data_IF_120559947559
#
_entry.id   IF_120559947559
#
_cell.length_a   1.000
_cell.length_b   1.000
_cell.length_c   1.000
_cell.angle_alpha   90.00
_cell.angle_beta   90.00
_cell.angle_gamma   90.00
#
_symmetry.space_group_name_H-M   'P 1'
#
loop_
_entity.id
_entity.type
_entity.pdbx_description
1 polymer ?
#
# COMPACT_ATOMS: atom_id res chain seq x y z
N UNK A 1 -2.31 -68.59 51.09
CA UNK A 1 -2.47 -67.47 49.97
C UNK A 1 -1.26 -67.41 49.04
N UNK A 2 -1.99 -68.04 48.25
CA UNK A 2 -1.13 -68.87 47.25
C UNK A 2 0.01 -67.27 46.68
N UNK A 3 0.88 -68.23 46.04
CA UNK A 3 1.83 -67.27 45.64
C UNK A 3 1.78 -66.72 44.43
N UNK A 4 1.09 -67.57 43.63
CA UNK A 4 0.19 -67.01 42.34
C UNK A 4 -0.65 -65.53 42.73
N UNK A 5 -1.36 -65.45 43.31
CA UNK A 5 -2.39 -64.12 43.66
C UNK A 5 -1.58 -63.16 43.51
N UNK A 6 -0.16 -63.39 44.84
CA UNK A 6 0.57 -62.26 45.02
C UNK A 6 1.67 -61.47 43.52
N UNK A 7 2.01 -62.67 42.65
CA UNK A 7 2.39 -61.93 41.35
C UNK A 7 1.46 -61.50 40.55
N UNK A 8 -0.04 -62.21 40.59
CA UNK A 8 -0.99 -61.13 39.65
C UNK A 8 -1.07 -59.67 40.07
N UNK A 9 -1.24 -59.95 41.41
CA UNK A 9 -1.04 -58.57 42.33
C UNK A 9 -0.03 -57.59 41.82
N UNK A 10 1.36 -58.09 41.94
CA UNK A 10 2.23 -57.30 41.32
C UNK A 10 2.40 -57.06 40.28
N UNK A 11 1.63 -57.67 39.26
CA UNK A 11 1.65 -57.30 37.63
C UNK A 11 0.48 -56.32 37.86
N UNK A 12 -0.44 -56.41 38.32
CA UNK A 12 -1.67 -55.52 37.97
C UNK A 12 -1.17 -54.21 38.56
N UNK A 13 -0.60 -54.38 39.66
CA UNK A 13 0.08 -52.72 40.21
C UNK A 13 1.03 -52.06 38.93
N UNK A 14 2.18 -53.01 38.56
CA UNK A 14 3.16 -52.66 37.49
C UNK A 14 1.82 -51.82 35.92
N UNK A 15 1.29 -52.94 36.07
CA UNK A 15 0.44 -52.02 34.51
C UNK A 15 -0.06 -51.11 35.01
N UNK A 16 -1.11 -50.54 36.27
CA UNK A 16 -1.81 -50.03 36.06
C UNK A 16 -0.68 -48.47 36.26
N UNK A 17 0.54 -48.46 37.31
CA UNK A 17 1.36 -47.40 37.31
C UNK A 17 2.26 -47.15 36.24
N UNK A 18 2.32 -48.33 35.17
CA UNK A 18 2.89 -48.02 33.48
C UNK A 18 2.25 -47.08 33.07
N UNK A 19 0.74 -47.23 33.12
CA UNK A 19 -0.08 -47.05 32.28
C UNK A 19 -0.36 -45.37 32.82
N UNK A 20 -0.55 -44.99 34.03
CA UNK A 20 -0.23 -43.33 34.92
C UNK A 20 1.01 -42.88 34.31
N UNK A 21 1.87 -43.71 34.16
CA UNK A 21 3.47 -42.86 33.82
C UNK A 21 3.24 -42.68 32.82
N UNK A 22 2.89 -43.52 31.71
CA UNK A 22 3.34 -43.48 30.29
C UNK A 22 2.28 -41.78 29.88
N UNK A 23 0.70 -42.13 30.44
CA UNK A 23 -0.05 -40.88 30.18
C UNK A 23 0.69 -39.94 30.87
N UNK A 24 1.52 -39.58 31.59
CA UNK A 24 1.68 -38.41 32.49
C UNK A 24 2.85 -37.83 32.02
N UNK A 25 3.44 -38.72 31.71
CA UNK A 25 5.41 -38.58 31.05
C UNK A 25 5.76 -38.46 29.85
N UNK A 26 4.81 -39.07 29.32
CA UNK A 26 5.14 -39.41 27.80
C UNK A 26 3.65 -38.72 26.60
N UNK A 27 2.92 -39.07 26.61
CA UNK A 27 1.30 -38.30 26.53
C UNK A 27 1.26 -37.40 26.44
N UNK A 28 0.98 -36.70 27.44
CA UNK A 28 0.14 -35.37 27.66
C UNK A 28 1.83 -34.13 27.13
N UNK A 29 2.63 -34.60 27.54
CA UNK A 29 3.86 -33.32 26.87
C UNK A 29 3.75 -33.63 25.39
N UNK A 30 3.76 -34.64 25.10
CA UNK A 30 3.15 -34.39 23.36
C UNK A 30 2.35 -33.61 22.57
N UNK A 31 1.46 -34.45 23.74
CA UNK A 31 0.02 -33.60 23.07
C UNK A 31 -0.06 -32.26 23.23
N UNK A 32 0.95 -31.62 24.43
CA UNK A 32 0.44 -29.87 24.66
C UNK A 32 2.07 -29.50 23.22
N UNK A 33 3.15 -29.54 23.36
CA UNK A 33 4.09 -29.98 21.95
C UNK A 33 3.41 -29.84 20.99
N UNK A 34 2.28 -30.46 20.13
CA UNK A 34 1.44 -30.49 19.29
C UNK A 34 1.25 -29.49 18.98
N UNK A 35 -0.09 -29.25 20.05
CA UNK A 35 -0.74 -27.87 20.59
C UNK A 35 -0.34 -26.43 20.33
N UNK A 36 1.11 -26.91 21.24
CA UNK A 36 1.54 -25.47 21.03
C UNK A 36 2.10 -25.08 19.70
N UNK A 37 2.65 -25.96 18.95
CA UNK A 37 3.00 -26.03 17.59
C UNK A 37 1.80 -25.14 16.94
N UNK A 38 0.68 -26.04 16.65
CA UNK A 38 -0.01 -25.55 15.95
C UNK A 38 -0.35 -23.93 16.55
N UNK A 39 -1.15 -23.61 17.27
CA UNK A 39 -0.95 -22.22 17.88
C UNK A 39 0.26 -21.35 17.33
N UNK A 40 1.19 -21.36 17.05
CA UNK A 40 2.42 -20.60 16.78
C UNK A 40 2.79 -21.17 14.66
N UNK A 41 2.55 -21.97 14.43
CA UNK A 41 1.86 -21.74 13.11
C UNK A 41 0.43 -20.81 12.62
N UNK A 42 -0.47 -20.65 13.60
CA UNK A 42 -1.84 -19.99 13.34
C UNK A 42 -1.19 -19.02 13.75
N UNK A 43 -0.90 -18.58 14.37
CA UNK A 43 -0.27 -17.16 14.80
C UNK A 43 1.15 -16.44 13.43
N UNK A 44 1.68 -17.59 13.13
CA UNK A 44 2.77 -16.98 12.04
C UNK A 44 1.84 -16.64 11.42
N UNK A 45 0.84 -17.69 10.11
CA UNK A 45 -0.27 -17.18 9.40
C UNK A 45 -0.72 -15.99 9.42
N UNK A 46 -1.65 -15.85 10.54
CA UNK A 46 -2.04 -14.05 10.93
C UNK A 46 -1.21 -13.38 10.55
N UNK A 47 0.01 -13.27 11.45
CA UNK A 47 1.30 -12.11 11.36
C UNK A 47 1.37 -12.18 9.51
N UNK A 48 1.84 -13.31 8.89
CA UNK A 48 2.03 -12.98 7.29
C UNK A 48 0.60 -12.22 6.94
N UNK A 49 -0.49 -12.62 6.83
CA UNK A 49 -1.57 -12.17 6.24
C UNK A 49 -1.52 -10.93 6.13
N UNK A 50 -1.72 -10.59 7.88
CA UNK A 50 -1.27 -8.81 8.01
C UNK A 50 -0.29 -8.43 7.85
N UNK A 51 0.98 -8.43 7.63
CA UNK A 51 1.80 -8.08 7.03
C UNK A 51 1.89 -8.31 5.71
N UNK A 52 1.41 -8.99 4.70
CA UNK A 52 1.22 -9.25 3.73
C UNK A 52 -0.46 -7.68 3.04
N UNK A 53 -1.10 -7.84 3.69
CA UNK A 53 -1.71 -6.93 3.62
C UNK A 53 -1.10 -5.15 3.96
N UNK A 54 -0.76 -5.15 4.61
CA UNK A 54 0.01 -4.20 4.68
C UNK A 54 0.84 -3.45 3.55
N UNK A 55 1.72 -4.77 3.32
CA UNK A 55 2.48 -3.90 2.19
C UNK A 55 1.94 -4.02 0.87
N UNK A 56 0.26 -5.11 0.69
CA UNK A 56 -0.42 -4.32 -0.53
C UNK A 56 -0.73 -2.99 -0.49
N UNK A 57 -1.10 -2.37 0.66
CA UNK A 57 -1.68 -0.70 1.17
C UNK A 57 -0.40 -0.20 0.68
N UNK A 58 0.83 -0.42 1.14
CA UNK A 58 1.86 1.13 0.87
C UNK A 58 2.05 0.50 -0.28
N UNK A 59 2.22 -0.23 -1.37
CA UNK A 59 2.39 -0.52 -2.39
C UNK A 59 1.32 -0.16 -3.01
N UNK A 60 0.44 -0.03 -3.03
CA UNK A 60 -0.81 0.71 -3.41
C UNK A 60 -1.00 2.44 -3.52
N UNK A 61 -0.32 2.96 -2.43
CA UNK A 61 -0.42 4.21 -2.08
C UNK A 61 0.67 4.82 -2.68
N UNK A 62 2.47 4.30 -2.74
CA UNK A 62 3.48 4.69 -3.72
C UNK A 62 3.02 4.82 -5.31
N UNK A 63 2.05 3.48 -5.48
CA UNK A 63 2.21 3.62 -7.01
C UNK A 63 1.08 5.30 -7.28
N UNK A 64 -0.21 5.84 -6.48
CA UNK A 64 -1.11 6.69 -6.19
C UNK A 64 -0.16 7.47 -6.16
N UNK A 65 1.53 7.96 -5.22
CA UNK A 65 1.89 9.04 -5.50
C UNK A 65 2.66 9.40 -6.54
N UNK A 66 3.35 8.04 -7.03
CA UNK A 66 4.07 7.89 -8.34
C UNK A 66 3.25 8.83 -9.36
N UNK A 67 2.34 8.29 -9.85
CA UNK A 67 0.87 8.47 -10.78
C UNK A 67 0.64 10.22 -10.82
N UNK A 68 0.61 10.61 -9.19
CA UNK A 68 0.54 12.07 -9.21
C UNK A 68 1.46 12.74 -9.85
N UNK A 69 3.07 12.45 -9.18
CA UNK A 69 3.76 13.47 -9.44
C UNK A 69 4.02 13.26 -11.08
N UNK A 70 3.88 11.88 -11.48
CA UNK A 70 3.99 12.31 -13.29
C UNK A 70 3.08 12.79 -13.69
N UNK A 71 1.63 12.83 -13.87
CA UNK A 71 0.75 13.58 -14.02
C UNK A 71 0.64 14.94 -13.60
N UNK A 72 1.04 15.36 -12.73
CA UNK A 72 1.72 16.98 -12.44
C UNK A 72 2.31 17.12 -13.29
N UNK A 73 3.54 16.99 -13.25
CA UNK A 73 4.83 17.39 -13.98
C UNK A 73 4.51 16.88 -15.58
N UNK A 74 3.91 16.10 -16.57
CA UNK A 74 3.14 16.09 -17.60
C UNK A 74 2.06 17.62 -17.98
N UNK A 75 1.28 17.75 -16.66
CA UNK A 75 0.24 18.69 -16.51
C UNK A 75 1.17 19.90 -17.04
N UNK A 76 2.03 19.94 -16.16
CA UNK A 76 3.44 21.44 -16.20
C UNK A 76 3.95 21.41 -17.77
N UNK A 77 4.80 20.54 -18.35
CA UNK A 77 4.96 20.29 -19.23
C UNK A 77 3.85 20.83 -20.35
N UNK A 78 2.69 20.49 -20.01
CA UNK A 78 1.68 20.84 -21.09
C UNK A 78 1.64 22.15 -20.87
N UNK A 79 0.99 22.76 -19.62
CA UNK A 79 0.68 24.11 -19.93
C UNK A 79 2.19 25.04 -20.23
N UNK A 80 2.89 25.08 -20.02
CA UNK A 80 4.24 25.63 -20.28
C UNK A 80 4.05 25.53 -22.03
N UNK A 81 4.07 24.51 -22.50
CA UNK A 81 4.00 24.28 -24.34
C UNK A 81 2.96 25.37 -24.78
N UNK A 82 1.71 25.25 -24.05
CA UNK A 82 0.99 25.85 -24.44
C UNK A 82 1.17 27.19 -24.21
N UNK A 83 1.86 27.83 -23.44
CA UNK A 83 2.10 29.14 -23.04
C UNK A 83 2.61 29.64 -24.34
N UNK A 84 4.07 28.96 -24.51
CA UNK A 84 4.72 29.14 -25.38
C UNK A 84 4.36 29.35 -26.85
N UNK A 85 3.29 28.11 -27.26
CA UNK A 85 2.55 28.52 -28.42
C UNK A 85 1.68 29.66 -28.91
N UNK A 86 0.95 30.17 -27.57
CA UNK A 86 0.10 31.45 -27.06
C UNK A 86 1.19 32.89 -27.20
N UNK A 87 2.43 32.70 -26.70
CA UNK A 87 3.60 33.38 -26.59
C UNK A 87 3.63 34.02 -28.38
N UNK A 88 4.32 32.63 -29.04
CA UNK A 88 4.44 32.81 -30.70
C UNK A 88 3.44 33.34 -31.41
N UNK A 89 2.04 32.86 -31.05
CA UNK A 89 0.87 33.55 -31.80
C UNK A 89 0.60 34.69 -31.47
N UNK A 90 0.76 35.16 -30.14
CA UNK A 90 1.00 36.88 -30.10
C UNK A 90 2.00 37.48 -30.53
N UNK A 91 3.26 37.05 -30.80
CA UNK A 91 4.26 38.20 -31.09
C UNK A 91 4.04 37.60 -32.69
N UNK A 92 3.19 36.96 -33.51
CA UNK A 92 2.91 37.14 -35.25
C UNK A 92 1.99 37.60 -35.29
N UNK A 93 0.69 38.27 -34.26
CA UNK A 93 -0.17 38.38 -34.57
C UNK A 93 0.33 40.17 -34.87
N UNK A 94 -0.05 40.42 -36.05
CA UNK A 94 0.50 42.33 -36.31
C UNK A 94 -0.51 43.34 -35.74
N UNK A 95 -2.16 42.58 -35.55
CA UNK A 95 -2.69 44.10 -34.65
C UNK A 95 -2.10 44.44 -33.50
N UNK A 96 -1.56 43.06 -33.00
CA UNK A 96 -1.13 43.54 -31.47
C UNK A 96 0.31 43.99 -31.57
N UNK A 97 1.21 43.63 -32.31
CA UNK A 97 2.34 44.07 -32.97
C UNK A 97 2.57 45.29 -33.19
N UNK A 98 1.43 45.83 -34.17
CA UNK A 98 1.83 47.29 -34.32
C UNK A 98 0.92 48.45 -33.48
N UNK A 99 0.02 47.85 -32.33
CA UNK A 99 -0.29 48.71 -31.28
C UNK A 99 0.62 48.94 -30.01
N UNK A 100 0.59 50.29 -30.08
CA UNK A 100 1.53 51.22 -29.19
C UNK A 100 1.51 50.56 -28.05
N UNK A 101 0.19 50.12 -27.60
CA UNK A 101 0.61 49.78 -25.96
C UNK A 101 0.56 48.59 -25.20
N UNK A 102 0.09 46.94 -26.84
CA UNK A 102 0.34 46.24 -26.52
C UNK A 102 1.28 45.48 -27.22
N UNK A 103 2.44 46.20 -27.93
CA UNK A 103 3.54 45.07 -28.69
C UNK A 103 3.84 44.40 -27.44
N UNK A 104 5.50 43.80 -28.12
CA UNK A 104 6.13 42.46 -27.46
C UNK A 104 6.06 42.50 -25.89
N UNK A 105 6.11 43.31 -25.25
CA UNK A 105 5.91 43.66 -23.94
C UNK A 105 4.85 43.22 -23.28
N UNK A 106 3.95 43.08 -23.63
CA UNK A 106 2.15 42.97 -23.56
C UNK A 106 2.15 41.13 -24.01
N UNK A 107 2.78 40.90 -24.95
CA UNK A 107 2.36 39.22 -24.84
C UNK A 107 3.75 38.39 -24.28
N UNK A 108 4.81 38.82 -23.78
CA UNK A 108 5.57 38.72 -22.64
C UNK A 108 5.40 38.61 -21.33
N UNK A 109 4.64 39.31 -20.98
CA UNK A 109 4.12 39.56 -19.46
C UNK A 109 2.94 38.58 -19.43
N UNK A 110 2.25 38.22 -20.45
CA UNK A 110 0.49 37.58 -20.37
C UNK A 110 1.23 35.74 -20.87
N UNK A 111 2.19 35.53 -21.37
CA UNK A 111 2.23 34.39 -21.77
C UNK A 111 3.96 33.85 -21.22
N UNK A 112 4.60 34.69 -21.04
CA UNK A 112 6.22 34.32 -20.72
C UNK A 112 6.31 33.70 -19.81
N UNK A 113 5.52 33.85 -18.76
CA UNK A 113 5.92 33.03 -17.13
C UNK A 113 5.25 31.81 -17.41
N UNK A 114 6.13 31.17 -18.32
CA UNK A 114 5.67 29.29 -17.99
C UNK A 114 6.82 28.79 -17.33
N UNK A 115 6.66 28.03 -16.19
CA UNK A 115 7.48 26.67 -15.53
C UNK A 115 6.81 25.38 -15.85
N UNK A 116 8.14 24.84 -16.68
CA UNK A 116 7.93 23.14 -17.12
C UNK A 116 8.79 22.59 -15.88
N UNK A 117 9.11 23.24 -15.18
CA UNK A 117 9.57 22.00 -13.63
C UNK A 117 8.55 21.52 -13.46
N UNK A 118 8.57 20.18 -12.52
CA UNK A 118 8.05 19.34 -12.12
C UNK A 118 6.92 19.93 -10.81
N UNK A 119 7.17 21.33 -10.35
CA UNK A 119 6.68 21.68 -9.17
C UNK A 119 5.80 23.31 -9.62
N UNK A 120 5.55 22.98 -11.10
CA UNK A 120 4.89 24.43 -11.30
C UNK A 120 3.76 24.73 -11.02
N UNK A 121 2.94 26.04 -10.48
CA UNK A 121 1.80 26.07 -10.34
C UNK A 121 0.64 25.52 -11.42
N UNK A 122 -0.54 24.78 -11.44
CA UNK A 122 -1.41 24.87 -12.34
C UNK A 122 -2.34 25.63 -12.46
N UNK A 123 -3.16 25.65 -13.47
CA UNK A 123 -4.16 26.74 -12.98
C UNK A 123 -5.19 25.66 -12.35
N UNK A 124 -6.20 26.20 -11.59
CA UNK A 124 -7.01 25.74 -10.52
C UNK A 124 -7.84 24.63 -10.87
N UNK A 125 -9.18 24.12 -12.40
CA UNK A 125 -9.45 23.24 -12.74
C UNK A 125 -8.79 22.30 -12.80
N UNK A 126 -7.30 22.52 -13.23
CA UNK A 126 -6.35 21.66 -13.92
C UNK A 126 -5.68 20.40 -12.68
N UNK A 127 -5.35 21.58 -11.51
CA UNK A 127 -5.03 21.27 -10.46
C UNK A 127 -5.72 20.67 -9.84
N UNK A 128 -6.79 20.61 -9.47
CA UNK A 128 -8.30 20.35 -8.64
C UNK A 128 -8.58 18.78 -9.54
N UNK A 129 -8.36 18.63 -10.46
CA UNK A 129 -8.60 16.67 -11.24
C UNK A 129 -7.92 16.05 -10.96
N UNK A 130 -6.36 16.99 -10.82
CA UNK A 130 -5.11 15.56 -10.52
C UNK A 130 -5.58 15.44 -8.77
N UNK A 131 -5.45 16.17 -8.36
CA UNK A 131 -5.69 16.62 -6.54
C UNK A 131 -6.90 15.51 -6.33
N UNK A 132 -7.83 15.31 -6.92
CA UNK A 132 -9.28 14.76 -6.76
C UNK A 132 -9.41 13.24 -7.19
N UNK A 133 -8.21 12.78 -8.19
CA UNK A 133 -7.77 11.94 -9.05
C UNK A 133 -6.75 11.32 -7.85
N UNK A 134 -5.76 11.60 -7.40
CA UNK A 134 -5.37 11.55 -6.34
C UNK A 134 -5.92 10.90 -5.11
N UNK A 135 -6.65 11.89 -4.29
CA UNK A 135 -7.78 11.39 -3.34
C UNK A 135 -8.26 10.19 -3.77
N UNK A 136 -9.45 10.07 -4.48
CA UNK A 136 -9.96 8.73 -5.19
C UNK A 136 -8.68 7.59 -4.83
N UNK A 137 -8.00 7.49 -5.98
CA UNK A 137 -6.68 6.57 -5.67
C UNK A 137 -6.18 6.20 -4.50
N UNK A 138 -6.19 7.22 -3.45
CA UNK A 138 -5.89 6.71 -1.94
C UNK A 138 -7.03 6.38 -1.25
N UNK A 139 -8.61 6.49 -1.65
CA UNK A 139 -9.32 5.85 -0.90
C UNK A 139 -9.75 4.40 -1.52
N UNK A 140 -9.87 4.16 -2.52
CA UNK A 140 -9.16 3.15 -3.27
C UNK A 140 -8.24 2.10 -2.13
N UNK A 141 -7.20 2.54 -2.69
CA UNK A 141 -6.12 1.85 -1.40
C UNK A 141 -6.85 1.21 0.02
N UNK A 142 -7.23 2.30 0.54
CA UNK A 142 -7.68 2.23 2.04
C UNK A 142 -8.95 0.98 2.18
N UNK A 143 -9.88 1.33 1.15
CA UNK A 143 -11.13 0.44 0.91
C UNK A 143 -10.67 -0.87 0.82
N UNK A 144 -9.54 -1.09 -0.20
CA UNK A 144 -9.13 -2.33 -0.67
C UNK A 144 -8.36 -3.19 0.31
N UNK A 145 -7.66 -2.55 1.21
CA UNK A 145 -7.17 -3.03 2.62
C UNK A 145 -8.16 -3.30 3.36
N UNK A 146 -8.91 -2.54 3.93
CA UNK A 146 -9.98 -2.81 4.53
C UNK A 146 -10.92 -4.13 4.49
N UNK A 147 -11.13 -4.40 2.97
CA UNK A 147 -11.79 -5.43 2.42
C UNK A 147 -11.44 -6.41 2.43
N UNK A 148 -9.70 -6.65 2.45
CA UNK A 148 -8.54 -7.56 1.85
C UNK A 148 -8.42 -8.04 0.63
N UNK A 149 -9.14 -7.26 0.04
CA UNK A 149 -8.90 -7.62 -1.43
C UNK A 149 -8.05 -7.32 -2.32
N UNK A 150 -7.74 -8.38 -3.16
CA UNK A 150 -6.24 -8.22 -3.96
C UNK A 150 -6.80 -8.34 -5.26
N UNK A 151 -6.43 -6.97 -6.00
CA UNK A 151 -6.31 -6.97 -7.66
C UNK A 151 -4.73 -7.32 -8.01
#
# INVERSE_FOLDING_TARGET
>A
MDKMLKLALAIALLLAGGGVFYHYVIFLPAVERQAAAQAEQEKAKVAQEEAARNLQYQTCKTLADQSYLEEWAAACKDVAHQQLVQLRNCLSNKLIMSNSFMGATYCKNTFGASDPSPNCSLPTPRADSINQDYGNAQQKCLEEAKLGLSN
#
